data_IF_630792896565
#
_entry.id   IF_630792896565
#
_cell.length_a   1.000
_cell.length_b   1.000
_cell.length_c   1.000
_cell.angle_alpha   90.00
_cell.angle_beta   90.00
_cell.angle_gamma   90.00
#
_symmetry.space_group_name_H-M   'P 1'
#
loop_
_entity.id
_entity.type
_entity.pdbx_description
1 polymer ?
#
# COMPACT_ATOMS: atom_id res chain seq x y z
N UNK A 1 -40.96 -58.65 20.46
CA UNK A 1 -41.49 -56.61 21.04
C UNK A 1 -40.28 -56.51 21.27
N UNK A 2 -39.72 -55.37 20.53
CA UNK A 2 -38.57 -54.38 21.03
C UNK A 2 -37.12 -54.41 20.43
N UNK A 3 -36.89 -53.94 19.37
CA UNK A 3 -35.53 -53.71 18.51
C UNK A 3 -34.62 -52.92 19.69
N UNK A 4 -33.38 -53.16 19.79
CA UNK A 4 -32.48 -52.30 19.96
C UNK A 4 -31.67 -52.11 18.87
N UNK A 5 -31.44 -51.14 18.75
CA UNK A 5 -30.95 -50.70 16.71
C UNK A 5 -29.47 -50.72 16.99
N UNK A 6 -28.35 -51.51 16.42
CA UNK A 6 -26.76 -50.54 16.55
C UNK A 6 -26.80 -49.69 16.52
N UNK A 7 -25.37 -49.37 17.27
CA UNK A 7 -24.67 -48.00 17.51
C UNK A 7 -24.48 -47.21 16.33
N UNK A 8 -24.28 -46.05 16.32
CA UNK A 8 -23.78 -44.80 15.34
C UNK A 8 -22.40 -44.50 14.73
N UNK A 9 -21.71 -45.42 13.72
CA UNK A 9 -20.47 -44.93 13.59
C UNK A 9 -19.79 -44.12 14.05
N UNK A 10 -18.72 -43.53 14.41
CA UNK A 10 -17.87 -42.25 14.43
C UNK A 10 -17.94 -41.94 13.17
N UNK A 11 -17.95 -40.51 12.71
CA UNK A 11 -17.95 -40.01 11.42
C UNK A 11 -16.67 -39.11 11.85
N UNK A 12 -15.03 -39.57 11.44
CA UNK A 12 -14.37 -39.10 11.53
C UNK A 12 -14.87 -37.41 10.27
N UNK A 13 -14.94 -36.21 11.28
CA UNK A 13 -15.25 -34.92 9.85
C UNK A 13 -13.94 -34.99 9.54
N UNK A 14 -14.25 -34.82 8.54
CA UNK A 14 -12.82 -34.23 7.56
C UNK A 14 -12.94 -32.99 7.47
N UNK A 15 -11.70 -31.86 8.61
CA UNK A 15 -11.86 -30.61 8.02
C UNK A 15 -11.68 -29.96 6.39
N UNK A 16 -12.62 -28.99 6.74
CA UNK A 16 -12.75 -28.67 4.88
C UNK A 16 -11.41 -28.09 4.78
N UNK A 17 -11.07 -28.68 3.67
CA UNK A 17 -9.36 -28.01 2.60
C UNK A 17 -10.48 -26.62 2.43
N UNK A 18 -9.09 -25.73 2.31
CA UNK A 18 -9.25 -24.39 1.65
C UNK A 18 -9.73 -24.25 0.07
N UNK A 19 -10.79 -23.67 -0.36
CA UNK A 19 -11.35 -23.58 -1.28
C UNK A 19 -10.44 -23.33 -2.57
N UNK A 20 -10.24 -23.85 -3.20
CA UNK A 20 -9.62 -23.52 -4.69
C UNK A 20 -9.92 -22.00 -5.03
N UNK A 21 -8.86 -21.09 -4.60
CA UNK A 21 -8.38 -19.84 -5.49
C UNK A 21 -9.54 -19.88 -6.89
N UNK A 22 -10.21 -19.28 -7.12
CA UNK A 22 -11.01 -19.27 -8.63
C UNK A 22 -9.83 -18.29 -9.27
N UNK A 23 -9.81 -18.76 -11.01
CA UNK A 23 -9.47 -17.96 -11.94
C UNK A 23 -9.56 -16.54 -12.00
N UNK A 24 -10.78 -16.32 -11.67
CA UNK A 24 -11.22 -15.09 -11.51
C UNK A 24 -10.12 -14.14 -10.54
N UNK A 25 -9.87 -15.00 -9.30
CA UNK A 25 -8.73 -13.90 -8.29
C UNK A 25 -7.36 -13.83 -8.85
N UNK A 26 -6.95 -14.61 -9.93
CA UNK A 26 -5.86 -14.52 -10.18
C UNK A 26 -4.87 -13.31 -11.05
N UNK A 27 -6.20 -12.84 -12.11
CA UNK A 27 -5.97 -11.40 -12.67
C UNK A 27 -6.21 -10.17 -11.69
N UNK A 28 -7.22 -10.19 -10.87
CA UNK A 28 -7.22 -9.26 -10.22
C UNK A 28 -5.81 -8.92 -9.40
N UNK A 29 -6.04 -7.03 -9.28
CA UNK A 29 -4.86 -6.35 -8.64
C UNK A 29 -6.05 -6.05 -7.46
N UNK A 30 -4.96 -6.41 -6.20
CA UNK A 30 -5.02 -6.14 -4.92
C UNK A 30 -4.67 -4.89 -4.59
N UNK A 31 -5.33 -4.09 -3.47
CA UNK A 31 -4.50 -3.00 -3.46
C UNK A 31 -4.89 -2.73 -1.61
N UNK A 32 -3.34 -2.41 -0.51
CA UNK A 32 -3.46 -2.05 0.72
C UNK A 32 -3.38 -1.11 0.95
N UNK A 33 -4.32 -0.26 1.68
CA UNK A 33 -4.60 1.15 1.86
C UNK A 33 -4.44 1.33 3.21
N UNK A 34 -3.48 2.54 3.81
CA UNK A 34 -3.56 3.04 5.13
C UNK A 34 -3.82 4.66 5.55
N UNK A 35 -4.40 5.10 6.19
CA UNK A 35 -4.06 6.57 6.88
C UNK A 35 -3.79 6.71 8.33
N UNK A 36 -3.24 8.13 8.12
CA UNK A 36 -2.86 8.32 9.55
C UNK A 36 -4.36 8.63 10.63
N UNK A 37 -3.95 8.58 11.92
CA UNK A 37 -4.48 9.28 12.60
C UNK A 37 -4.59 10.75 13.61
N UNK A 38 -5.37 11.46 13.91
CA UNK A 38 -5.23 12.54 14.37
C UNK A 38 -3.87 13.07 14.94
N UNK A 39 -3.26 13.87 15.26
CA UNK A 39 -1.63 14.39 15.39
C UNK A 39 -1.79 16.04 15.72
N UNK A 40 -1.26 16.61 16.95
CA UNK A 40 -1.15 17.68 17.13
C UNK A 40 -2.32 18.59 17.09
N UNK A 41 -2.58 19.50 15.91
CA UNK A 41 -4.16 20.15 15.73
C UNK A 41 -4.77 19.78 14.86
N UNK A 42 -4.20 18.59 14.18
CA UNK A 42 -5.51 17.47 13.68
C UNK A 42 -6.07 16.91 14.27
N UNK A 43 -6.91 17.31 14.39
CA UNK A 43 -8.10 16.35 15.54
C UNK A 43 -8.41 15.37 14.57
N UNK A 44 -8.49 15.80 13.39
CA UNK A 44 -9.19 15.09 12.21
C UNK A 44 -8.12 15.24 11.21
N UNK A 45 -7.85 13.77 10.38
CA UNK A 45 -6.62 13.41 10.01
C UNK A 45 -6.91 12.97 8.18
N UNK A 46 -7.05 14.34 6.92
CA UNK A 46 -7.38 13.86 6.07
C UNK A 46 -6.57 12.60 5.48
N UNK A 47 -5.95 12.60 5.80
CA UNK A 47 -5.29 10.79 4.81
C UNK A 47 -6.34 9.45 5.20
N UNK A 48 -6.76 9.64 6.52
CA UNK A 48 -7.67 8.14 6.79
C UNK A 48 -9.31 8.82 6.23
N UNK A 49 -9.21 10.17 6.32
CA UNK A 49 -10.70 9.83 5.66
C UNK A 49 -10.93 10.02 4.01
N UNK A 50 -9.50 9.94 3.66
CA UNK A 50 -9.10 9.80 2.04
C UNK A 50 -9.02 8.15 2.08
N UNK A 51 -8.40 7.46 2.48
CA UNK A 51 -8.23 6.13 2.44
C UNK A 51 -9.58 5.82 2.68
N UNK A 52 -10.84 5.67 3.70
CA UNK A 52 -11.90 5.18 4.21
C UNK A 52 -13.41 5.77 3.27
N UNK A 53 -12.65 6.79 2.45
CA UNK A 53 -13.61 7.32 0.83
C UNK A 53 -13.49 6.33 -0.16
N UNK A 54 -12.19 5.46 -0.16
CA UNK A 54 -11.55 4.77 -1.59
C UNK A 54 -13.44 3.56 -1.48
N UNK A 55 -13.40 3.55 -2.72
CA UNK A 55 -14.68 2.77 -3.31
C UNK A 55 -13.72 1.05 -3.24
N UNK A 56 -14.73 0.19 -2.42
CA UNK A 56 -13.77 -1.52 -2.54
C UNK A 56 -12.75 -1.60 -3.63
N UNK A 57 -13.76 -1.25 -4.70
CA UNK A 57 -13.05 -2.02 -6.27
C UNK A 57 -13.66 -1.24 -7.03
N UNK A 58 -12.95 -1.18 -8.03
CA UNK A 58 -13.39 -0.73 -9.66
C UNK A 58 -12.83 -1.79 -10.86
N UNK A 59 -13.42 -1.40 -12.18
CA UNK A 59 -12.48 -1.79 -13.03
C UNK A 59 -11.82 -1.02 -13.86
N UNK A 60 -10.40 -1.60 -14.31
CA UNK A 60 -9.32 -0.08 -14.73
C UNK A 60 -9.24 -0.97 -16.31
N UNK A 61 -9.31 -0.68 -17.46
CA UNK A 61 -8.46 -0.88 -18.99
C UNK A 61 -7.12 0.31 -18.79
N UNK A 62 -5.92 -0.44 -18.76
CA UNK A 62 -4.95 0.84 -19.17
C UNK A 62 -5.13 0.72 -20.41
N UNK A 63 -4.66 2.12 -20.94
CA UNK A 63 -4.70 1.98 -22.72
C UNK A 63 -3.58 1.07 -22.67
N UNK A 64 -3.79 0.13 -23.77
CA UNK A 64 -2.50 -0.86 -24.72
C UNK A 64 -1.87 0.67 -25.28
N UNK A 65 -0.22 0.46 -25.30
CA UNK A 65 0.74 0.87 -26.32
C UNK A 65 0.42 0.24 -27.82
N UNK A 66 -0.26 -0.49 -28.12
CA UNK A 66 -0.02 -1.32 -29.15
C UNK A 66 -1.40 -1.56 -30.01
N UNK A 67 -2.46 -1.10 -29.61
CA UNK A 67 -3.80 -0.35 -30.56
C UNK A 67 -4.78 -2.17 -29.95
N UNK A 68 -4.39 -3.26 -29.46
CA UNK A 68 -5.36 -4.07 -28.62
C UNK A 68 -6.41 -3.54 -27.99
N UNK A 69 -7.51 -4.35 -27.72
CA UNK A 69 -8.41 -4.18 -26.39
C UNK A 69 -7.71 -4.63 -25.33
N UNK A 70 -7.56 -3.52 -24.12
CA UNK A 70 -7.20 -3.40 -23.34
C UNK A 70 -7.94 -4.25 -22.15
N UNK A 71 -7.77 -5.74 -21.98
CA UNK A 71 -8.68 -6.21 -21.37
C UNK A 71 -8.58 -5.63 -19.97
N UNK A 72 -9.87 -5.36 -19.28
CA UNK A 72 -9.71 -4.85 -18.40
C UNK A 72 -10.11 -5.56 -17.10
N UNK A 73 -8.94 -4.99 -15.83
CA UNK A 73 -8.50 -5.54 -15.11
C UNK A 73 -9.29 -4.98 -13.73
N UNK A 74 -9.64 -5.97 -12.93
CA UNK A 74 -10.05 -5.35 -11.59
C UNK A 74 -9.03 -5.15 -10.61
N UNK A 75 -9.56 -4.03 -9.86
CA UNK A 75 -8.77 -3.74 -8.85
C UNK A 75 -9.46 -3.95 -7.24
N UNK A 76 -9.30 -4.45 -6.27
CA UNK A 76 -9.68 -4.48 -4.99
C UNK A 76 -8.90 -3.70 -4.17
N UNK A 77 -9.57 -2.65 -3.74
CA UNK A 77 -8.88 -1.91 -2.07
C UNK A 77 -9.44 -2.63 -0.82
N UNK A 78 -8.58 -2.52 -0.56
CA UNK A 78 -8.31 -3.16 1.25
C UNK A 78 -8.37 -2.10 1.96
N UNK A 79 -9.22 -1.35 2.90
CA UNK A 79 -8.60 -0.45 3.61
C UNK A 79 -8.72 -0.65 4.69
N UNK A 80 -7.40 -0.78 5.74
CA UNK A 80 -7.31 -0.84 6.90
C UNK A 80 -8.31 -0.23 8.09
N UNK A 81 -8.89 -0.86 8.55
CA UNK A 81 -10.30 -0.01 9.31
C UNK A 81 -10.11 0.70 10.60
N UNK A 82 -8.94 1.46 10.68
CA UNK A 82 -8.45 1.96 12.01
C UNK A 82 -7.74 2.97 11.68
N UNK A 83 -7.85 4.24 11.57
CA UNK A 83 -6.24 5.09 11.63
C UNK A 83 -5.17 4.51 12.73
N UNK A 84 -3.93 4.50 11.80
CA UNK A 84 -2.27 4.31 12.76
C UNK A 84 -2.08 5.53 13.13
N UNK A 85 -2.14 5.12 14.56
CA UNK A 85 -1.77 6.23 15.80
C UNK A 85 -0.33 6.43 14.75
N UNK A 86 0.10 8.29 14.79
CA UNK A 86 1.10 9.00 14.40
C UNK A 86 1.76 8.98 15.89
N UNK A 87 2.84 7.14 15.83
CA UNK A 87 3.60 7.28 16.95
C UNK A 87 4.02 6.27 16.66
N UNK A 88 5.90 6.11 16.67
CA UNK A 88 6.81 5.27 15.61
C UNK A 88 6.29 3.82 16.26
N UNK A 89 6.45 3.25 17.69
CA UNK A 89 5.64 2.35 18.48
C UNK A 89 4.69 1.59 17.01
N UNK A 90 3.87 2.30 17.12
CA UNK A 90 2.34 1.90 16.51
C UNK A 90 2.72 1.36 15.43
N UNK A 91 3.70 2.41 14.68
CA UNK A 91 4.04 1.84 12.95
C UNK A 91 4.84 0.46 13.06
N UNK A 92 5.70 0.23 14.19
CA UNK A 92 6.48 -0.90 14.06
C UNK A 92 6.04 -1.91 14.44
N UNK A 93 4.69 -2.15 15.47
CA UNK A 93 4.30 -3.04 15.79
C UNK A 93 2.61 -3.50 15.02
N UNK A 94 1.88 -2.43 14.58
CA UNK A 94 0.97 -2.65 13.65
C UNK A 94 0.99 -3.00 12.41
N UNK A 95 2.32 -2.38 11.64
CA UNK A 95 2.30 -2.49 9.88
C UNK A 95 2.28 -3.94 9.75
N UNK A 96 3.51 -5.14 10.74
CA UNK A 96 3.80 -6.28 10.28
C UNK A 96 2.40 -7.36 10.56
N UNK A 97 1.01 -6.93 11.74
CA UNK A 97 -0.20 -7.23 12.17
C UNK A 97 -0.69 -6.62 10.80
N UNK A 98 -1.03 -5.99 10.40
CA UNK A 98 -1.85 -5.59 8.97
C UNK A 98 -1.09 -6.23 7.90
N UNK A 99 -0.22 -6.62 7.63
CA UNK A 99 0.42 -7.44 6.38
C UNK A 99 0.11 -8.82 6.44
N UNK A 100 -0.12 -9.22 7.91
CA UNK A 100 -0.09 -10.37 8.27
C UNK A 100 -1.51 -11.36 7.95
N UNK A 101 -2.25 -9.98 9.29
CA UNK A 101 -3.78 -10.47 8.78
C UNK A 101 -4.40 -9.99 7.13
N UNK A 102 -3.86 -9.23 6.16
CA UNK A 102 -4.17 -9.50 4.82
C UNK A 102 -3.65 -10.80 4.67
N UNK A 103 -2.69 -11.47 4.55
CA UNK A 103 -2.28 -12.34 3.84
C UNK A 103 -2.71 -13.78 4.45
N UNK A 104 -3.43 -14.04 5.72
CA UNK A 104 -4.04 -14.60 6.07
C UNK A 104 -5.55 -14.50 5.36
N UNK A 105 -6.33 -13.42 5.19
CA UNK A 105 -7.33 -12.94 4.50
C UNK A 105 -7.49 -13.57 2.74
N UNK A 106 -6.57 -13.33 2.46
CA UNK A 106 -6.56 -13.50 0.75
C UNK A 106 -5.47 -14.67 0.38
N UNK A 107 -5.13 -15.76 1.41
CA UNK A 107 -4.85 -16.99 0.61
C UNK A 107 -3.32 -17.31 0.84
N UNK A 108 -2.57 -16.51 1.41
CA UNK A 108 -1.56 -16.35 2.19
C UNK A 108 -0.79 -15.42 1.26
N UNK A 109 -1.34 -14.43 -0.14
CA UNK A 109 -1.18 -13.70 -0.90
C UNK A 109 -0.40 -12.44 -0.38
N UNK A 110 0.47 -11.78 -0.30
CA UNK A 110 0.52 -10.41 -0.29
C UNK A 110 -0.27 -9.34 -0.88
N UNK A 111 -0.67 -8.36 -0.53
CA UNK A 111 -1.10 -7.01 -1.56
C UNK A 111 -0.51 -7.06 -2.76
N UNK A 112 -0.84 -6.75 -3.89
CA UNK A 112 0.04 -6.21 -5.03
C UNK A 112 0.73 -4.76 -4.83
N UNK A 113 0.09 -4.30 -4.67
CA UNK A 113 -0.14 -2.63 -4.17
C UNK A 113 0.26 -2.38 -2.60
N UNK A 114 1.08 -1.52 -1.90
CA UNK A 114 0.73 -1.02 -0.92
C UNK A 114 1.09 0.70 -0.93
N UNK A 115 -0.09 1.14 -0.06
CA UNK A 115 -0.38 2.99 -0.15
C UNK A 115 -0.34 3.54 1.18
N UNK A 116 0.55 4.12 1.86
CA UNK A 116 0.70 4.73 2.78
C UNK A 116 -0.29 6.70 2.84
N UNK A 117 -1.42 6.84 3.25
CA UNK A 117 -1.09 7.88 2.82
C UNK A 117 -1.08 9.10 4.21
N UNK A 118 -0.47 9.91 3.85
CA UNK A 118 -0.30 10.88 5.38
C UNK A 118 -0.72 12.33 4.54
N UNK A 119 -0.54 13.42 5.90
CA UNK A 119 -0.94 14.96 5.35
C UNK A 119 0.03 15.44 5.10
N UNK A 120 0.31 16.46 4.59
CA UNK A 120 1.32 17.36 4.58
C UNK A 120 1.08 18.75 4.72
N UNK A 121 0.76 18.78 5.92
CA UNK A 121 -0.05 20.40 6.45
C UNK A 121 0.61 21.51 5.82
N UNK A 122 2.05 21.35 5.13
CA UNK A 122 2.33 22.80 4.17
C UNK A 122 2.11 22.51 3.31
N UNK A 123 2.02 21.53 2.18
CA UNK A 123 1.26 21.36 0.72
C UNK A 123 0.20 22.10 0.52
N UNK A 124 -0.36 22.55 -0.53
CA UNK A 124 -1.50 22.47 -0.69
C UNK A 124 -1.74 21.53 -3.05
N UNK A 125 -0.61 20.43 -2.54
CA UNK A 125 -0.83 19.90 -3.66
C UNK A 125 -0.58 18.33 -3.17
N UNK A 126 -1.05 17.36 -4.11
CA UNK A 126 -0.55 15.84 -3.80
C UNK A 126 0.65 15.91 -4.24
N UNK A 127 1.13 14.54 -3.66
CA UNK A 127 2.48 14.20 -3.92
C UNK A 127 2.14 12.50 -3.91
N UNK A 128 3.87 12.06 -4.24
CA UNK A 128 4.34 10.57 -4.37
C UNK A 128 5.52 10.57 -4.03
N UNK A 129 5.86 10.12 -3.11
CA UNK A 129 7.25 9.65 -2.42
C UNK A 129 7.74 8.63 -3.45
N UNK A 130 8.84 8.68 -3.83
CA UNK A 130 9.85 8.34 -4.68
C UNK A 130 11.20 6.95 -3.68
N UNK A 131 11.01 7.19 -2.37
CA UNK A 131 12.36 6.69 -1.45
C UNK A 131 11.83 7.26 -0.02
N UNK A 132 12.50 6.39 0.79
CA UNK A 132 12.23 6.92 2.28
C UNK A 132 13.78 6.75 2.47
N UNK A 133 14.37 7.18 3.65
CA UNK A 133 15.65 7.24 4.20
C UNK A 133 15.66 6.56 5.75
N UNK A 134 16.39 5.43 5.99
CA UNK A 134 16.35 4.76 7.18
C UNK A 134 16.83 5.92 8.63
N UNK A 135 17.21 6.71 8.57
CA UNK A 135 18.01 7.58 9.06
C UNK A 135 17.31 9.25 9.42
N UNK A 136 17.06 9.62 10.94
CA UNK A 136 17.37 10.89 11.06
C UNK A 136 15.74 11.83 11.59
N UNK A 137 15.17 10.23 12.56
CA UNK A 137 14.06 10.84 12.80
C UNK A 137 13.70 11.05 14.40
N UNK A 138 14.23 12.53 14.49
CA UNK A 138 14.61 13.10 15.43
C UNK A 138 12.73 14.24 15.86
N UNK A 139 12.07 14.05 15.51
CA UNK A 139 10.62 15.22 15.70
C UNK A 139 9.84 14.06 16.61
N UNK A 140 9.34 15.03 17.81
CA UNK A 140 8.73 13.71 19.07
C UNK A 140 7.08 13.24 18.15
N UNK A 141 6.74 12.03 18.22
CA UNK A 141 5.87 11.81 17.72
C UNK A 141 4.15 11.95 19.10
N UNK A 142 3.52 11.40 19.14
CA UNK A 142 2.10 11.55 20.32
C UNK A 142 2.25 10.79 21.24
N UNK A 143 3.52 10.25 21.54
CA UNK A 143 4.02 9.74 22.85
C UNK A 143 5.19 10.63 23.14
N UNK A 144 5.51 11.76 22.73
CA UNK A 144 6.85 11.74 23.01
C UNK A 144 8.31 11.73 22.45
N UNK A 145 8.07 10.55 21.78
CA UNK A 145 9.33 9.82 21.68
C UNK A 145 9.90 9.98 19.95
N UNK A 146 11.11 9.70 19.61
CA UNK A 146 11.67 10.25 18.57
C UNK A 146 11.59 8.85 17.64
N UNK A 147 12.05 8.38 16.33
CA UNK A 147 12.10 6.94 16.06
C UNK A 147 13.38 6.57 16.30
N UNK A 148 14.07 6.72 17.28
CA UNK A 148 15.39 5.82 17.04
C UNK A 148 15.31 4.73 17.70
N UNK A 149 14.63 4.27 18.98
CA UNK A 149 14.40 3.22 19.32
C UNK A 149 13.56 2.21 19.22
N UNK A 150 12.55 2.58 17.86
CA UNK A 150 11.25 2.23 17.23
C UNK A 150 11.58 1.63 15.84
N UNK A 151 12.67 2.04 15.46
CA UNK A 151 12.97 2.15 14.33
C UNK A 151 14.63 2.50 14.04
N UNK A 152 15.20 3.41 13.69
CA UNK A 152 16.72 3.95 13.44
C UNK A 152 17.93 2.54 13.73
N UNK A 153 17.62 2.33 15.53
CA UNK A 153 18.57 1.20 15.64
C UNK A 153 18.43 0.26 15.86
N UNK A 154 17.23 -0.61 15.24
CA UNK A 154 17.14 -1.56 14.87
C UNK A 154 17.34 -1.99 13.31
N UNK A 155 16.95 -0.96 12.42
CA UNK A 155 17.47 -1.18 11.25
C UNK A 155 18.59 -1.00 11.29
N UNK A 156 20.01 -0.56 11.71
CA UNK A 156 21.37 -0.52 12.20
C UNK A 156 21.79 -1.57 12.40
N UNK A 157 21.31 -1.92 13.50
CA UNK A 157 21.79 -3.72 13.91
C UNK A 157 21.52 -4.88 12.85
N UNK A 158 20.23 -4.51 11.65
CA UNK A 158 20.19 -5.58 10.40
C UNK A 158 20.74 -4.91 10.00
N UNK A 159 21.77 -4.08 9.38
CA UNK A 159 22.17 -3.50 8.47
C UNK A 159 21.51 -2.67 7.14
N UNK A 160 20.15 -2.43 7.37
CA UNK A 160 19.60 -1.99 6.44
C UNK A 160 19.64 -1.15 5.70
N UNK A 161 19.46 -1.04 4.65
CA UNK A 161 20.41 0.42 3.42
C UNK A 161 19.27 1.46 3.50
N UNK A 162 20.12 2.87 3.79
CA UNK A 162 20.21 3.66 4.18
C UNK A 162 19.00 4.46 3.41
N UNK A 163 18.77 4.31 2.18
CA UNK A 163 17.53 4.49 1.63
C UNK A 163 16.67 3.15 0.61
N UNK A 164 15.94 3.10 0.68
CA UNK A 164 15.04 2.24 0.44
C UNK A 164 14.01 2.92 -0.55
N UNK A 165 13.60 1.99 -2.06
CA UNK A 165 12.66 2.18 -2.90
C UNK A 165 11.61 1.15 -3.48
N UNK A 166 10.88 1.75 -3.97
CA UNK A 166 9.57 0.48 -4.62
C UNK A 166 10.81 -0.13 -5.99
N UNK A 167 10.55 -1.21 -5.63
CA UNK A 167 11.34 -2.10 -7.20
C UNK A 167 11.22 -3.67 -6.79
N UNK A 168 11.61 -4.45 -7.62
CA UNK A 168 11.94 -6.23 -7.73
C UNK A 168 12.65 -6.15 -6.48
N UNK A 169 12.31 -7.59 -5.98
CA UNK A 169 13.36 -8.20 -5.19
C UNK A 169 14.82 -8.89 -5.70
N UNK A 170 15.56 -8.55 -4.61
CA UNK A 170 17.38 -8.90 -5.33
C UNK A 170 17.38 -10.33 -5.66
N UNK A 171 16.43 -11.61 -5.07
CA UNK A 171 16.50 -12.35 -5.27
C UNK A 171 15.96 -13.56 -6.70
N UNK A 172 15.73 -14.14 -7.25
CA UNK A 172 15.41 -15.15 -8.01
C UNK A 172 13.99 -14.60 -8.75
N UNK A 173 13.99 -14.11 -9.32
CA UNK A 173 12.69 -13.41 -10.32
C UNK A 173 11.47 -14.76 -9.75
N UNK A 174 10.88 -13.87 -9.09
CA UNK A 174 9.26 -14.38 -8.96
C UNK A 174 8.85 -14.48 -9.55
N UNK A 175 8.06 -15.92 -10.39
CA UNK A 175 7.58 -16.10 -11.25
C UNK A 175 5.92 -15.09 -11.08
N UNK A 176 5.62 -14.44 -10.58
CA UNK A 176 4.63 -13.24 -10.45
C UNK A 176 4.64 -12.58 -12.03
N UNK A 177 3.14 -12.52 -12.01
CA UNK A 177 3.42 -12.39 -13.92
C UNK A 177 2.73 -11.11 -13.54
N UNK A 178 2.21 -10.03 -13.27
CA UNK A 178 1.18 -8.88 -13.29
C UNK A 178 1.85 -7.75 -13.27
N UNK A 179 2.42 -7.42 -12.41
CA UNK A 179 3.02 -6.00 -12.02
C UNK A 179 4.79 -6.20 -11.07
N UNK A 180 5.85 -5.41 -12.09
CA UNK A 180 6.99 -4.95 -11.78
C UNK A 180 6.89 -3.75 -10.68
N UNK A 181 7.17 -3.44 -9.62
CA UNK A 181 7.26 -2.39 -8.75
C UNK A 181 8.63 -1.34 -9.27
N UNK A 182 8.21 0.10 -9.37
CA UNK A 182 9.27 0.88 -9.92
C UNK A 182 9.12 1.97 -8.49
N UNK A 183 10.34 2.89 -8.58
CA UNK A 183 9.96 4.22 -8.02
C UNK A 183 9.30 4.77 -9.09
N UNK A 184 8.31 6.31 -8.58
CA UNK A 184 7.58 6.50 -9.45
C UNK A 184 8.27 7.63 -10.17
N UNK A 185 8.62 7.53 -11.79
CA UNK A 185 9.38 8.71 -12.28
C UNK A 185 8.21 9.99 -13.42
N UNK A 186 8.78 10.18 -14.27
CA UNK A 186 8.34 11.39 -15.29
C UNK A 186 6.90 10.77 -15.84
N UNK A 187 7.21 9.76 -16.45
CA UNK A 187 6.27 9.02 -17.02
C UNK A 187 5.04 8.59 -16.56
N UNK A 188 5.46 8.15 -14.90
CA UNK A 188 4.15 7.68 -14.12
C UNK A 188 3.05 9.34 -14.03
N UNK A 189 4.23 10.40 -13.84
CA UNK A 189 3.55 11.72 -13.21
C UNK A 189 2.55 12.30 -14.52
N UNK A 190 3.06 12.10 -15.86
CA UNK A 190 2.35 11.89 -16.83
C UNK A 190 1.24 11.52 -16.67
N UNK A 191 1.51 9.75 -16.51
CA UNK A 191 -0.07 9.05 -16.36
C UNK A 191 -0.99 9.30 -15.28
N UNK A 192 -0.41 9.97 -14.23
CA UNK A 192 -1.31 9.87 -12.75
C UNK A 192 -1.73 11.02 -13.03
N UNK A 193 -1.30 12.50 -13.76
CA UNK A 193 -2.17 13.56 -14.54
C UNK A 193 -2.84 13.12 -15.35
N UNK A 194 -3.14 12.62 -15.90
CA UNK A 194 -4.32 12.16 -17.02
C UNK A 194 -5.37 11.06 -16.38
N UNK A 195 -5.08 10.97 -15.34
CA UNK A 195 -6.35 9.91 -14.61
C UNK A 195 -6.86 11.09 -13.15
N UNK A 196 -6.27 12.44 -13.07
CA UNK A 196 -6.93 13.41 -12.00
C UNK A 196 -7.74 14.29 -12.78
N UNK A 197 -8.67 14.49 -11.69
CA UNK A 197 -9.37 15.44 -12.24
C UNK A 197 -8.59 16.92 -12.81
N UNK A 198 -9.40 17.88 -13.48
CA UNK A 198 -8.67 18.82 -14.17
C UNK A 198 -8.35 19.72 -13.19
N UNK A 199 -6.77 20.77 -13.14
CA UNK A 199 -6.50 21.38 -12.93
C UNK A 199 -5.80 20.51 -11.59
N UNK A 200 -5.76 19.27 -11.31
CA UNK A 200 -5.19 18.87 -10.09
C UNK A 200 -3.09 19.02 -10.02
N UNK A 201 -2.65 19.45 -9.06
CA UNK A 201 -1.47 19.80 -9.12
C UNK A 201 -1.02 18.50 -8.42
N UNK A 202 -0.16 17.69 -9.03
CA UNK A 202 -0.18 16.51 -8.59
C UNK A 202 1.72 16.34 -8.89
N UNK A 203 2.86 15.81 -8.45
CA UNK A 203 3.82 15.85 -8.13
C UNK A 203 4.75 14.74 -7.82
N UNK A 204 5.66 14.43 -7.72
CA UNK A 204 7.08 13.35 -7.49
C UNK A 204 7.67 14.67 -6.43
N UNK A 205 7.91 13.60 -5.18
CA UNK A 205 8.77 14.02 -4.26
C UNK A 205 9.54 12.50 -4.12
N UNK A 206 11.08 13.59 -3.20
CA UNK A 206 12.07 12.23 -2.99
C UNK A 206 12.35 12.37 -1.02
N UNK A 207 11.13 13.31 -0.79
CA UNK A 207 11.40 13.82 0.71
C UNK A 207 9.93 13.69 1.56
N UNK A 208 10.02 13.10 2.02
CA UNK A 208 8.75 12.57 2.59
C UNK A 208 8.90 13.16 4.33
N UNK A 209 9.93 14.11 4.62
CA UNK A 209 9.72 14.81 5.73
C UNK A 209 10.43 14.29 6.91
N UNK A 210 11.03 13.23 6.91
CA UNK A 210 11.99 12.22 7.92
C UNK A 210 10.91 12.92 9.41
N UNK A 211 9.50 12.42 9.75
CA UNK A 211 8.59 12.02 10.49
C UNK A 211 7.91 10.68 10.35
N UNK A 212 6.55 10.57 10.77
CA UNK A 212 5.76 9.50 10.65
C UNK A 212 5.63 8.66 9.40
N UNK A 213 5.75 9.96 8.19
CA UNK A 213 5.11 9.54 6.76
C UNK A 213 6.30 8.60 6.50
N UNK A 214 7.70 8.99 6.29
CA UNK A 214 8.74 8.53 5.40
C UNK A 214 8.70 7.26 6.82
N UNK A 215 8.73 7.27 7.88
CA UNK A 215 8.87 6.21 9.19
C UNK A 215 8.14 4.95 8.61
N UNK A 216 6.82 5.04 8.15
CA UNK A 216 5.67 4.23 7.78
C UNK A 216 6.54 3.61 6.40
N UNK A 217 6.71 4.41 5.60
CA UNK A 217 7.18 3.97 4.45
C UNK A 217 8.71 3.27 4.28
N UNK A 218 9.02 3.59 5.08
CA UNK A 218 10.55 3.08 5.45
C UNK A 218 10.46 1.94 5.76
N UNK A 219 9.41 1.62 7.04
CA UNK A 219 9.51 0.82 7.75
C UNK A 219 8.47 -0.92 7.00
N UNK A 220 7.92 -0.41 5.59
CA UNK A 220 6.68 -1.18 4.72
C UNK A 220 8.12 -1.41 3.91
N UNK A 221 9.11 -0.68 3.22
CA UNK A 221 10.14 -0.86 2.10
C UNK A 221 10.81 -1.85 2.62
N UNK A 222 11.23 -1.96 4.00
CA UNK A 222 12.42 -2.52 4.94
C UNK A 222 11.85 -3.99 5.27
N UNK A 223 10.75 -4.42 5.86
CA UNK A 223 9.46 -5.28 5.42
C UNK A 223 9.79 -6.40 4.49
N UNK A 224 9.18 -5.58 2.73
CA UNK A 224 9.60 -6.45 2.13
C UNK A 224 10.82 -6.86 1.57
N UNK A 225 11.80 -5.97 1.89
CA UNK A 225 13.62 -6.22 1.83
C UNK A 225 13.77 -7.28 2.32
N UNK A 226 13.24 -7.25 3.48
CA UNK A 226 13.95 -8.52 4.74
C UNK A 226 13.27 -9.68 4.35
N UNK A 227 12.06 -9.69 3.78
CA UNK A 227 11.82 -11.05 3.21
C UNK A 227 12.11 -11.17 1.82
N UNK A 228 13.04 -10.72 1.11
CA UNK A 228 13.55 -10.94 -0.12
C UNK A 228 12.36 -10.64 -1.33
N UNK A 229 11.51 -10.09 -0.55
CA UNK A 229 9.94 -9.68 -1.84
C UNK A 229 10.02 -8.35 -2.29
N UNK A 230 9.36 -8.45 -3.20
CA UNK A 230 8.81 -6.63 -4.41
C UNK A 230 8.44 -6.00 -3.42
N UNK A 231 9.49 -4.96 -3.39
CA UNK A 231 8.58 -3.76 -2.66
C UNK A 231 7.71 -3.07 -3.05
N UNK A 232 6.53 -3.66 -2.80
CA UNK A 232 5.84 -2.88 -4.03
C UNK A 232 4.98 -1.50 -3.25
N UNK A 233 5.47 -1.28 -2.65
CA UNK A 233 5.07 -0.03 -1.42
C UNK A 233 5.05 1.43 -2.11
N UNK A 234 4.39 2.52 -2.06
CA UNK A 234 4.18 4.05 -1.93
C UNK A 234 3.67 4.41 -0.93
N UNK A 235 4.21 5.93 -1.10
CA UNK A 235 3.52 7.07 -0.48
C UNK A 235 2.97 8.13 -1.19
N UNK A 236 1.67 8.69 -0.38
CA UNK A 236 0.57 9.43 -1.13
C UNK A 236 0.41 10.55 0.40
N UNK A 237 1.48 11.73 -0.33
CA UNK A 237 0.93 12.95 0.79
C UNK A 237 -0.52 13.44 -0.06
N UNK A 238 -1.05 13.85 0.82
CA UNK A 238 -2.16 14.77 0.55
C UNK A 238 -2.47 16.17 1.44
N UNK A 239 -2.95 17.51 0.56
CA UNK A 239 -3.33 18.17 1.56
C UNK A 239 -3.72 17.90 3.09
N UNK A 240 -3.89 18.89 3.88
CA UNK A 240 -3.92 18.81 5.47
C UNK A 240 -6.02 19.04 5.70
N UNK A 241 -6.49 19.90 4.62
CA UNK A 241 -7.82 20.26 4.70
C UNK A 241 -8.56 19.04 4.98
N UNK A 242 -9.81 18.90 5.53
CA UNK A 242 -10.89 17.77 5.60
C UNK A 242 -12.16 18.18 5.30
N UNK A 243 -12.55 19.36 4.48
CA UNK A 243 -13.86 19.77 4.12
C UNK A 243 -14.59 18.72 3.16
N UNK A 244 -15.42 18.56 2.89
CA UNK A 244 -16.09 17.06 1.93
C UNK A 244 -15.77 16.92 0.69
N UNK A 245 -15.88 18.22 0.16
CA UNK A 245 -15.07 18.81 -0.81
C UNK A 245 -13.47 18.80 -1.18
N UNK A 246 -12.74 18.64 -0.56
CA UNK A 246 -10.88 18.41 -0.59
C UNK A 246 -10.83 16.61 -0.17
N UNK A 247 -11.89 16.35 0.74
CA UNK A 247 -11.93 14.58 0.89
C UNK A 247 -12.55 13.90 -0.87
N UNK A 248 -13.50 14.38 -1.57
CA UNK A 248 -14.07 13.62 -2.13
C UNK A 248 -12.64 13.59 -3.37
N UNK A 249 -12.24 15.05 -3.88
CA UNK A 249 -11.04 15.72 -4.78
C UNK A 249 -9.73 14.50 -3.86
N UNK A 250 -9.69 14.46 -2.72
CA UNK A 250 -8.47 13.38 -2.55
C UNK A 250 -8.53 12.13 -2.86
N UNK A 251 -9.83 11.72 -3.05
CA UNK A 251 -10.47 10.16 -2.85
C UNK A 251 -10.29 9.69 -4.51
N UNK A 252 -10.61 11.07 -5.78
CA UNK A 252 -10.59 10.99 -6.94
C UNK A 252 -8.91 11.17 -7.43
N UNK A 253 -8.25 11.86 -6.19
CA UNK A 253 -6.71 11.57 -7.08
C UNK A 253 -5.79 10.39 -6.46
N UNK A 254 -6.31 10.01 -5.52
CA UNK A 254 -5.95 8.52 -4.84
C UNK A 254 -6.62 7.56 -5.69
N UNK A 255 -7.66 7.33 -6.18
CA UNK A 255 -8.58 6.21 -7.60
C UNK A 255 -7.15 6.71 -9.03
N UNK A 256 -6.93 8.15 -9.02
CA UNK A 256 -5.94 7.95 -9.52
C UNK A 256 -4.53 7.74 -10.18
N UNK A 257 -4.00 7.73 -8.43
CA UNK A 257 -3.12 7.27 -8.45
C UNK A 257 -2.96 5.64 -8.42
N UNK A 258 -4.00 5.40 -7.98
CA UNK A 258 -3.76 3.78 -8.06
C UNK A 258 -4.29 3.11 -9.41
N UNK A 259 -4.66 3.51 -10.84
CA UNK A 259 -4.51 4.00 -12.34
C UNK A 259 -2.83 3.79 -12.50
N UNK A 260 -2.51 5.10 -12.00
CA UNK A 260 -0.82 5.18 -12.71
C UNK A 260 -0.23 4.05 -12.48
N UNK A 261 -0.55 3.66 -11.05
CA UNK A 261 0.65 2.78 -10.34
C UNK A 261 0.23 1.47 -11.00
N UNK A 262 -1.01 0.60 -11.54
CA UNK A 262 -0.87 -0.10 -11.80
C UNK A 262 -1.00 -0.17 -13.39
N UNK A 263 -0.73 1.25 -14.41
CA UNK A 263 -0.21 0.98 -15.30
C UNK A 263 1.11 0.86 -15.51
N UNK A 264 1.90 2.19 -14.72
CA UNK A 264 3.47 1.92 -14.80
C UNK A 264 3.95 0.84 -14.17
N UNK A 265 3.52 -0.45 -13.37
CA UNK A 265 4.27 -1.42 -13.13
C UNK A 265 3.90 -2.74 -14.03
N UNK A 266 2.40 -2.20 -14.95
CA UNK A 266 2.09 -3.16 -15.61
C UNK A 266 3.06 -3.10 -16.89
N UNK A 267 3.81 -2.12 -17.02
CA UNK A 267 4.65 -1.68 -18.60
C UNK A 267 5.90 -3.03 -18.10
N UNK A 268 5.98 -3.86 -19.03
CA UNK A 268 7.41 -5.03 -19.33
C UNK A 268 8.66 -3.68 -19.89
N UNK A 269 9.13 -3.85 -19.60
CA UNK A 269 10.34 -3.29 -20.04
C UNK A 269 10.42 -3.75 -21.33
N UNK A 270 10.42 -2.99 -22.30
CA UNK A 270 11.18 -3.23 -23.95
C UNK A 270 12.66 -2.83 -23.46
N UNK A 271 13.57 -3.72 -23.28
CA UNK A 271 14.83 -3.66 -22.56
C UNK A 271 14.97 -2.29 -24.12
N UNK A 272 15.76 -1.28 -23.74
CA UNK A 272 16.48 -0.77 -25.30
C UNK A 272 17.92 -1.56 -25.72
N UNK A 273 17.81 -1.65 -26.83
CA UNK A 273 18.92 -2.68 -27.67
C UNK A 273 20.55 -2.44 -26.91
#
# INVERSE_FOLDING_TARGET
MGDYGPGVSSLTAQLPGNPPVSETDQDEISVLVTGFGPFKSNLVNASYLIASSLPPSFTFSPASSDGSDAVPRRVSINVHPSPIPVAYSAVRTTLPVILDDYAKTHGGRRPDIVIHIGIAAMRNYYSVETQAHRDGYLMSDIKGRSGYEDGEKLWRELDLPLVLRAGPSEGRASEKKHLSPRPPDEDFLAAWKTFCPSETDARISTDAGRYLCEFILYTSLALAYQAGEDRNVTFFHVPASCLDEDIETGKEVAVALIKALVTSWSEQQHSAP
#
